data_IF_175523654486
#
_entry.id   IF_175523654486
#
_cell.length_a   1.000
_cell.length_b   1.000
_cell.length_c   1.000
_cell.angle_alpha   90.00
_cell.angle_beta   90.00
_cell.angle_gamma   90.00
#
_symmetry.space_group_name_H-M   'P 1'
#
loop_
_entity.id
_entity.type
_entity.pdbx_description
1 polymer ?
#
# COMPACT_ATOMS: atom_id res chain seq x y z
N UNK A 1 -12.71 -7.56 -23.71
CA UNK A 1 -11.60 -6.52 -24.06
C UNK A 1 -10.22 -6.58 -23.17
N UNK A 2 -9.28 -6.36 -23.99
CA UNK A 2 -8.34 -6.18 -23.48
C UNK A 2 -7.36 -4.85 -23.39
N UNK A 3 -7.29 -4.35 -22.33
CA UNK A 3 -6.98 -3.42 -21.76
C UNK A 3 -6.34 -2.46 -22.32
N UNK A 4 -6.20 -1.06 -22.23
CA UNK A 4 -4.98 -0.56 -23.38
C UNK A 4 -3.94 0.75 -22.31
N UNK A 5 -2.77 0.80 -23.43
CA UNK A 5 -1.90 1.95 -22.93
C UNK A 5 -1.90 3.33 -23.96
N UNK A 6 -2.23 4.45 -23.38
CA UNK A 6 -2.10 5.44 -23.75
C UNK A 6 -0.62 5.94 -23.25
N UNK A 7 -0.03 6.92 -24.24
CA UNK A 7 0.62 7.74 -23.91
C UNK A 7 0.30 9.42 -24.09
N UNK A 8 0.14 9.94 -23.14
CA UNK A 8 0.19 11.21 -23.07
C UNK A 8 0.91 12.59 -22.62
N UNK A 9 0.93 14.08 -23.24
CA UNK A 9 1.87 14.51 -22.68
C UNK A 9 0.90 15.76 -21.49
N UNK A 10 1.42 15.81 -20.22
CA UNK A 10 0.68 16.48 -19.57
C UNK A 10 0.73 18.17 -19.39
N UNK A 11 0.19 18.57 -18.53
CA UNK A 11 -0.14 20.17 -18.60
C UNK A 11 1.86 21.02 -18.15
N UNK A 12 2.16 20.51 -17.38
CA UNK A 12 3.99 20.46 -17.66
C UNK A 12 5.07 19.99 -18.79
N UNK A 13 4.20 19.94 -19.68
CA UNK A 13 5.06 19.19 -20.87
C UNK A 13 5.61 18.01 -20.83
N UNK A 14 5.77 16.92 -19.56
CA UNK A 14 5.83 15.80 -19.02
C UNK A 14 5.68 14.93 -19.81
N UNK A 15 5.98 13.73 -20.71
CA UNK A 15 5.84 12.39 -21.25
C UNK A 15 5.20 11.27 -19.88
N UNK A 16 3.77 11.25 -20.10
CA UNK A 16 3.25 9.96 -19.20
C UNK A 16 2.70 8.85 -20.33
N UNK A 17 2.29 7.62 -19.44
CA UNK A 17 1.20 6.68 -20.24
C UNK A 17 0.74 6.22 -18.75
N UNK A 18 -0.69 5.81 -19.73
CA UNK A 18 -1.57 5.35 -18.34
C UNK A 18 -1.97 3.88 -18.93
N UNK A 19 -2.44 2.94 -18.27
CA UNK A 19 -3.03 1.88 -18.94
C UNK A 19 -4.60 2.21 -18.47
N UNK A 20 -5.40 1.61 -19.26
CA UNK A 20 -6.67 1.82 -19.23
C UNK A 20 -7.89 -0.03 -19.43
N UNK A 21 -8.60 -0.35 -18.08
CA UNK A 21 -9.36 -1.44 -18.24
C UNK A 21 -10.22 -1.32 -19.67
N UNK A 22 -11.31 -2.44 -20.23
CA UNK A 22 -11.79 -2.58 -21.21
C UNK A 22 -13.13 -1.71 -20.63
N UNK A 23 -13.30 -1.17 -19.30
CA UNK A 23 -14.41 -0.16 -19.53
C UNK A 23 -13.67 1.07 -19.60
N UNK A 24 -12.88 1.43 -20.21
CA UNK A 24 -11.66 2.65 -19.68
C UNK A 24 -11.40 3.65 -18.37
N UNK A 25 -11.73 3.03 -17.65
CA UNK A 25 -11.23 3.01 -16.36
C UNK A 25 -9.97 3.12 -16.05
N UNK A 26 -8.92 4.21 -15.59
CA UNK A 26 -7.82 4.36 -15.24
C UNK A 26 -7.15 3.22 -14.18
N UNK A 27 -6.49 2.22 -14.91
CA UNK A 27 -6.35 1.27 -13.70
C UNK A 27 -4.72 1.34 -13.40
N UNK A 28 -3.49 2.09 -14.27
CA UNK A 28 -2.65 2.87 -13.89
C UNK A 28 -1.88 3.85 -14.37
N UNK A 29 -0.97 4.77 -13.67
CA UNK A 29 -0.61 5.87 -14.37
C UNK A 29 1.35 5.65 -14.04
N UNK A 30 1.94 6.03 -15.12
CA UNK A 30 2.98 6.15 -15.23
C UNK A 30 3.65 7.12 -14.28
N UNK A 31 5.21 7.04 -14.06
CA UNK A 31 5.99 8.35 -13.60
C UNK A 31 6.43 9.54 -14.80
N UNK A 32 6.60 11.14 -14.70
CA UNK A 32 7.19 11.41 -16.13
C UNK A 32 8.33 11.08 -16.61
N UNK A 33 8.08 10.76 -17.77
CA UNK A 33 9.27 10.45 -18.72
C UNK A 33 9.83 12.09 -19.83
N UNK A 34 10.77 11.83 -19.81
CA UNK A 34 11.97 13.22 -20.48
C UNK A 34 11.01 12.76 -22.27
N UNK A 35 10.83 11.88 -22.29
CA UNK A 35 10.18 11.41 -23.95
C UNK A 35 9.42 10.30 -24.25
N UNK A 36 9.10 10.07 -25.46
CA UNK A 36 8.02 9.15 -26.09
C UNK A 36 8.36 8.17 -26.10
N UNK A 37 9.92 8.00 -26.44
CA UNK A 37 10.62 6.63 -26.52
C UNK A 37 10.85 5.95 -25.30
N UNK A 38 11.00 6.84 -24.32
CA UNK A 38 11.67 6.08 -22.70
C UNK A 38 9.91 5.53 -22.41
N UNK A 39 9.27 6.28 -22.25
CA UNK A 39 7.38 6.08 -22.07
C UNK A 39 7.13 4.38 -22.97
N UNK A 40 7.60 4.72 -24.03
CA UNK A 40 7.22 3.12 -24.68
C UNK A 40 8.08 1.71 -24.37
N UNK A 41 9.28 2.13 -24.01
CA UNK A 41 10.12 1.19 -23.12
C UNK A 41 9.50 1.19 -22.25
N UNK A 42 9.35 1.82 -21.24
CA UNK A 42 8.62 1.82 -19.81
C UNK A 42 6.95 0.62 -20.09
N UNK A 43 6.42 0.88 -21.27
CA UNK A 43 5.51 0.42 -21.18
C UNK A 43 5.78 -1.43 -21.78
N UNK A 44 6.79 -1.71 -22.55
CA UNK A 44 7.49 -2.54 -22.94
C UNK A 44 7.58 -3.25 -21.48
N UNK A 45 8.48 -2.91 -20.55
CA UNK A 45 8.73 -3.09 -19.22
C UNK A 45 7.88 -3.70 -18.49
N UNK A 46 6.69 -2.94 -18.16
CA UNK A 46 5.09 -2.97 -17.82
C UNK A 46 4.34 -4.39 -18.41
N UNK A 47 4.48 -4.43 -19.59
CA UNK A 47 3.75 -5.37 -20.37
C UNK A 47 4.66 -6.73 -20.08
N UNK A 48 5.98 -6.86 -19.70
CA UNK A 48 6.71 -7.77 -19.47
C UNK A 48 6.44 -8.12 -18.20
N UNK A 49 6.28 -7.20 -17.21
CA UNK A 49 6.40 -7.48 -16.07
C UNK A 49 5.15 -7.98 -15.34
N UNK A 50 3.81 -7.42 -15.81
CA UNK A 50 2.98 -7.59 -15.28
C UNK A 50 2.25 -8.78 -16.05
N UNK A 51 2.71 -9.78 -16.73
CA UNK A 51 1.94 -11.17 -17.15
C UNK A 51 2.49 -11.79 -16.08
N UNK A 52 3.60 -11.96 -15.72
CA UNK A 52 4.13 -13.02 -14.49
C UNK A 52 4.37 -12.07 -13.27
N UNK A 53 3.77 -10.97 -13.01
CA UNK A 53 4.60 -9.88 -11.85
C UNK A 53 3.64 -10.64 -10.51
N UNK A 54 4.81 -11.09 -9.30
CA UNK A 54 4.20 -11.35 -7.87
C UNK A 54 3.88 -10.29 -7.22
N UNK A 55 2.57 -10.30 -6.57
CA UNK A 55 2.02 -9.06 -5.80
C UNK A 55 2.79 -9.39 -4.29
N UNK A 56 3.67 -8.34 -4.30
CA UNK A 56 4.27 -7.73 -3.29
C UNK A 56 4.06 -6.57 -2.19
N UNK A 57 3.26 -6.73 -0.94
CA UNK A 57 3.28 -5.49 -0.17
C UNK A 57 4.65 -4.81 0.42
N UNK A 58 5.15 -3.70 0.21
CA UNK A 58 6.13 -3.65 0.21
C UNK A 58 6.65 -3.15 1.48
N UNK A 59 5.15 -2.15 2.51
CA UNK A 59 4.65 -2.37 3.93
C UNK A 59 3.51 -1.53 4.15
N UNK A 60 3.64 -3.60 4.93
CA UNK A 60 2.45 -2.80 5.92
C UNK A 60 2.77 -2.33 7.49
N UNK A 61 2.49 -0.77 7.46
CA UNK A 61 1.91 -0.62 8.58
C UNK A 61 0.65 -1.09 8.79
N UNK A 62 1.02 -2.26 10.13
CA UNK A 62 -0.31 -3.01 10.43
C UNK A 62 -0.57 -2.12 10.41
N UNK A 63 -2.38 -2.50 9.51
CA UNK A 63 -3.45 -2.08 9.39
C UNK A 63 -4.17 -1.86 10.54
N UNK A 64 -4.52 -0.52 11.07
CA UNK A 64 -4.72 -0.63 12.54
C UNK A 64 -5.51 -1.19 12.67
N UNK A 65 -5.85 -2.52 13.28
CA UNK A 65 -6.37 -3.05 14.50
C UNK A 65 -6.93 -2.20 15.73
N UNK A 66 -7.38 -1.37 15.55
CA UNK A 66 -8.08 -0.96 16.64
C UNK A 66 -7.24 -1.19 18.12
N UNK A 67 -6.55 -0.82 18.74
CA UNK A 67 -5.76 -0.94 20.05
C UNK A 67 -7.50 -1.66 20.87
N UNK A 68 -7.78 -2.59 21.55
CA UNK A 68 -7.76 -2.88 23.01
C UNK A 68 -6.66 -3.18 23.56
N UNK A 69 -6.11 -2.44 24.06
CA UNK A 69 -5.24 -2.65 25.25
C UNK A 69 -6.59 -2.50 26.51
N UNK A 70 -6.99 -3.96 26.83
CA UNK A 70 -7.58 -4.09 27.93
C UNK A 70 -7.03 -3.36 29.30
N UNK A 71 -7.43 -1.87 29.11
CA UNK A 71 -7.18 -1.23 30.36
C UNK A 71 -8.32 -1.65 31.19
N UNK A 72 -7.90 -2.94 32.22
CA UNK A 72 -9.40 -3.54 32.78
C UNK A 72 -9.17 -4.74 33.42
N UNK A 73 -7.72 -4.81 33.78
CA UNK A 73 -6.93 -6.26 34.77
C UNK A 73 -6.92 -5.16 35.93
N UNK A 74 -7.71 -5.37 37.33
CA UNK A 74 -7.45 -4.78 38.48
C UNK A 74 -6.17 -5.75 39.08
N UNK A 75 -5.22 -4.65 39.58
CA UNK A 75 -4.06 -5.62 40.54
C UNK A 75 -4.87 -6.62 41.35
N UNK A 76 -4.50 -7.55 41.70
CA UNK A 76 -4.54 -7.96 43.10
C UNK A 76 -4.35 -7.35 44.34
N UNK A 77 -5.07 -7.07 44.92
CA UNK A 77 -4.93 -6.45 46.28
C UNK A 77 -4.25 -7.33 47.17
N UNK A 78 -2.97 -6.25 47.70
CA UNK A 78 -1.77 -6.93 48.00
C UNK A 78 -2.27 -7.09 49.83
N UNK A 79 -3.05 -8.03 50.03
CA UNK A 79 -3.63 -8.60 51.60
C UNK A 79 -2.35 -8.62 52.26
N UNK A 80 -2.54 -7.27 53.27
CA UNK A 80 -1.45 -6.94 54.22
C UNK A 80 -2.46 -7.98 55.73
N UNK A 81 -1.70 -8.99 55.54
CA UNK A 81 -2.11 -9.79 56.82
C UNK A 81 -1.36 -9.14 58.05
N UNK A 82 -2.37 -8.49 59.00
CA UNK A 82 -2.40 -7.85 60.67
C UNK A 82 -1.76 -8.60 61.22
N UNK A 83 -0.59 -8.88 61.50
CA UNK A 83 0.07 -9.68 62.58
C UNK A 83 -0.06 -9.18 63.67
N UNK A 84 -1.33 -9.27 64.45
CA UNK A 84 -1.36 -9.27 66.29
C UNK A 84 -0.52 -10.41 66.81
N UNK A 85 -0.03 -9.91 68.16
CA UNK A 85 0.90 -10.12 68.76
C UNK A 85 0.38 -11.11 69.61
N UNK A 86 1.19 -12.38 70.32
CA UNK A 86 1.09 -12.90 71.33
C UNK A 86 1.92 -13.60 72.10
N UNK A 87 1.78 -13.31 73.35
CA UNK A 87 3.00 -13.32 74.85
C UNK A 87 4.01 -13.95 74.78
#
# INVERSE_FOLDING_TARGET
>A
MAGQFEIFTDAEANVRFRLLGADGTVLAISKPYEDKRAAADGIMAVRECAGTGLIREARSNAWGGTGTSRAGLPRPAQRRHPHTPAI
#
